data_IF_797687417316
#
_entry.id   IF_797687417316
#
_cell.length_a   1.000
_cell.length_b   1.000
_cell.length_c   1.000
_cell.angle_alpha   90.00
_cell.angle_beta   90.00
_cell.angle_gamma   90.00
#
_symmetry.space_group_name_H-M   'P 1'
#
loop_
_entity.id
_entity.type
_entity.pdbx_description
1 polymer ?
#
# COMPACT_ATOMS: atom_id res chain seq x y z
N UNK A 1 6.79 17.28 9.53
CA UNK A 1 7.09 16.04 9.81
C UNK A 1 7.07 15.25 8.06
N UNK A 2 8.91 15.08 8.36
CA UNK A 2 9.29 14.22 6.84
C UNK A 2 8.73 12.97 6.31
N UNK A 3 7.72 12.96 5.80
CA UNK A 3 6.45 12.48 5.20
C UNK A 3 7.75 11.40 4.00
N UNK A 4 8.28 10.18 4.25
CA UNK A 4 8.85 9.85 2.81
C UNK A 4 8.53 8.64 2.60
N UNK A 5 8.26 8.01 1.39
CA UNK A 5 8.12 7.29 0.49
C UNK A 5 9.17 6.19 1.31
N UNK A 6 9.34 5.14 2.16
CA UNK A 6 10.47 4.15 2.11
C UNK A 6 10.86 2.79 1.00
N UNK A 7 9.95 3.07 0.34
CA UNK A 7 9.86 1.87 -1.09
C UNK A 7 10.99 2.83 -2.08
N UNK A 8 12.07 1.99 -2.36
CA UNK A 8 12.83 2.72 -3.61
C UNK A 8 12.24 2.09 -4.97
N UNK A 9 11.49 0.84 -5.02
CA UNK A 9 11.06 0.86 -6.38
C UNK A 9 9.37 -0.21 -5.80
N UNK A 10 8.84 -0.38 -6.85
CA UNK A 10 7.66 -1.05 -6.90
C UNK A 10 7.88 -2.35 -6.92
N UNK A 11 7.05 -3.37 -5.83
CA UNK A 11 6.85 -4.60 -5.88
C UNK A 11 5.82 -5.36 -6.35
N UNK A 12 6.12 -6.15 -6.91
CA UNK A 12 5.36 -7.27 -7.98
C UNK A 12 5.28 -8.18 -6.10
N UNK A 13 4.21 -8.25 -5.70
CA UNK A 13 3.93 -9.01 -4.49
C UNK A 13 3.24 -10.57 -4.38
N UNK A 14 2.47 -10.81 -5.64
CA UNK A 14 1.95 -12.16 -5.89
C UNK A 14 1.51 -11.67 -7.40
N UNK A 15 1.69 -12.66 -8.22
CA UNK A 15 1.06 -13.03 -9.50
C UNK A 15 0.98 -14.07 -9.53
N UNK A 16 -0.14 -14.70 -9.27
CA UNK A 16 -0.77 -16.19 -9.27
C UNK A 16 -2.11 -16.56 -8.56
N UNK A 17 -2.58 -17.60 -8.49
CA UNK A 17 -3.50 -18.05 -8.79
C UNK A 17 -4.19 -18.06 -7.49
N UNK A 18 -3.33 -17.85 -6.12
CA UNK A 18 -3.25 -17.97 -4.90
C UNK A 18 -3.66 -17.00 -3.71
N UNK A 19 -4.75 -17.75 -3.04
CA UNK A 19 -5.66 -17.31 -2.36
C UNK A 19 -4.74 -16.65 -0.69
N UNK A 20 -3.31 -17.71 -0.85
CA UNK A 20 -2.50 -17.67 0.39
C UNK A 20 -2.21 -16.02 0.34
N UNK A 21 -2.21 -15.28 -0.48
CA UNK A 21 -1.74 -13.31 -0.05
C UNK A 21 -3.31 -13.06 0.86
N UNK A 22 -4.39 -13.32 0.88
CA UNK A 22 -5.76 -13.19 1.53
C UNK A 22 -5.67 -13.70 2.87
N UNK A 23 -4.77 -14.79 3.19
CA UNK A 23 -5.12 -15.78 3.91
C UNK A 23 -4.33 -15.02 4.78
N UNK A 24 -2.54 -14.84 4.66
CA UNK A 24 -1.47 -14.55 5.45
C UNK A 24 -1.05 -13.27 4.94
N UNK A 25 -0.92 -12.79 3.79
CA UNK A 25 -0.61 -11.44 3.36
C UNK A 25 0.65 -11.47 3.09
N UNK A 26 1.50 -10.22 2.98
CA UNK A 26 3.29 -10.90 2.34
C UNK A 26 3.85 -9.81 3.03
N UNK A 27 4.88 -10.41 3.46
CA UNK A 27 6.03 -9.62 4.09
C UNK A 27 7.33 -9.04 3.43
N UNK A 28 7.42 -7.56 3.72
CA UNK A 28 8.63 -7.25 3.77
C UNK A 28 9.08 -6.89 4.20
N UNK A 29 10.98 -6.52 4.45
CA UNK A 29 11.78 -6.48 5.47
C UNK A 29 11.62 -4.97 5.88
N UNK A 30 11.37 -4.66 7.16
CA UNK A 30 11.41 -3.16 8.02
C UNK A 30 12.55 -1.94 7.38
N UNK A 31 11.73 -1.25 6.75
CA UNK A 31 13.22 -0.70 6.47
C UNK A 31 14.20 -0.03 7.90
N UNK A 32 14.18 0.07 8.86
CA UNK A 32 14.62 0.77 10.24
C UNK A 32 15.31 -0.56 11.08
N UNK A 33 14.89 -2.02 10.86
CA UNK A 33 15.56 -2.75 11.56
C UNK A 33 15.33 -4.05 10.81
N UNK A 34 15.77 -5.46 11.23
CA UNK A 34 16.03 -6.62 10.87
C UNK A 34 14.53 -7.25 10.70
N UNK A 35 13.30 -6.67 11.35
CA UNK A 35 12.28 -7.24 11.40
C UNK A 35 11.22 -7.33 9.84
N UNK A 36 10.41 -8.05 10.25
CA UNK A 36 9.30 -8.08 8.87
C UNK A 36 7.94 -6.95 8.83
N UNK A 37 7.20 -6.39 8.40
CA UNK A 37 5.73 -6.21 8.16
C UNK A 37 5.22 -6.49 7.23
N UNK A 38 4.30 -7.58 7.73
CA UNK A 38 3.11 -8.55 7.35
C UNK A 38 1.63 -7.20 6.87
N UNK A 39 1.50 -7.33 5.53
CA UNK A 39 0.44 -6.44 4.89
C UNK A 39 -0.20 -7.42 3.88
N UNK A 40 -1.89 -6.78 4.32
CA UNK A 40 -3.04 -7.75 3.64
C UNK A 40 -4.13 -6.82 2.79
N UNK A 41 -4.84 -7.06 2.11
CA UNK A 41 -5.84 -6.25 1.61
C UNK A 41 -7.24 -6.67 2.58
N UNK A 42 -7.50 -7.74 3.53
CA UNK A 42 -8.26 -7.95 4.92
C UNK A 42 -8.89 -6.98 5.41
N UNK A 43 -7.05 -6.50 6.23
CA UNK A 43 -7.39 -5.28 7.28
C UNK A 43 -7.15 -3.59 6.74
N UNK A 44 -7.46 -3.43 5.20
CA UNK A 44 -6.76 -2.05 4.55
C UNK A 44 -8.66 -1.68 4.68
N UNK A 45 -8.27 -0.15 3.86
CA UNK A 45 -9.17 0.96 3.84
C UNK A 45 -8.88 1.45 2.19
N UNK A 46 -9.91 2.12 1.97
CA UNK A 46 -9.58 2.78 0.50
C UNK A 46 -8.66 3.97 0.62
N UNK A 47 -7.66 4.31 -0.19
CA UNK A 47 -6.80 5.25 -0.20
C UNK A 47 -7.26 6.71 -0.30
N UNK A 48 -8.69 6.07 -1.39
CA UNK A 48 -9.41 7.49 -1.72
C UNK A 48 -10.18 8.01 -0.13
N UNK A 49 -10.40 7.36 1.00
CA UNK A 49 -11.01 7.73 1.89
C UNK A 49 -10.25 8.53 3.02
N UNK A 50 -8.78 8.91 2.35
CA UNK A 50 -8.20 9.34 3.14
C UNK A 50 -8.23 11.31 3.04
N UNK A 51 -7.90 12.46 3.70
CA UNK A 51 -8.14 14.00 3.34
C UNK A 51 -7.60 13.67 1.87
N UNK A 52 -8.38 15.18 1.17
CA UNK A 52 -7.50 15.08 -0.14
C UNK A 52 -5.68 15.90 0.02
N UNK A 53 -5.71 16.73 1.31
CA UNK A 53 -4.53 17.09 1.47
C UNK A 53 -3.84 16.09 1.52
N UNK A 54 -3.70 15.07 2.43
CA UNK A 54 -3.05 13.47 2.53
C UNK A 54 -3.08 13.04 1.20
N UNK A 55 -3.87 13.05 0.24
CA UNK A 55 -3.83 12.30 -1.24
C UNK A 55 -2.91 12.58 -1.81
N UNK A 56 -3.18 14.35 -1.95
CA UNK A 56 -2.11 14.93 -3.04
C UNK A 56 -0.77 14.89 -3.01
N UNK A 57 -0.37 15.20 -1.05
CA UNK A 57 1.17 14.72 -1.03
C UNK A 57 1.63 13.10 -1.22
N UNK A 58 0.89 12.22 -0.68
CA UNK A 58 0.89 10.66 -1.11
C UNK A 58 1.82 10.28 -2.23
N UNK A 59 0.76 10.95 -3.20
CA UNK A 59 0.66 11.07 -4.91
C UNK A 59 2.03 11.09 -5.43
N UNK A 60 2.44 12.49 -5.05
CA UNK A 60 4.22 13.02 -5.09
C UNK A 60 5.46 12.00 -5.15
N UNK A 61 5.04 11.34 -4.30
CA UNK A 61 6.02 10.18 -3.03
C UNK A 61 5.77 8.83 -4.25
N UNK A 62 4.68 8.55 -4.86
CA UNK A 62 4.61 7.44 -5.44
C UNK A 62 4.72 7.32 -6.81
N UNK A 63 5.10 6.66 -7.37
CA UNK A 63 5.58 6.22 -8.92
C UNK A 63 4.63 5.60 -10.08
N UNK A 64 4.04 6.12 -10.59
CA UNK A 64 2.82 5.44 -11.59
C UNK A 64 1.64 5.73 -10.65
N UNK A 65 1.19 6.27 -10.09
CA UNK A 65 0.19 6.62 -9.34
C UNK A 65 -0.55 7.75 -10.61
N UNK A 66 -1.61 7.53 -10.66
CA UNK A 66 -2.85 8.65 -11.71
C UNK A 66 -3.93 8.52 -10.98
N UNK A 67 -4.57 10.18 -11.34
CA UNK A 67 -5.87 10.75 -10.71
C UNK A 67 -6.82 10.33 -12.16
N UNK A 68 -7.67 9.97 -12.10
CA UNK A 68 -8.94 9.52 -12.38
C UNK A 68 -9.99 10.62 -12.56
N UNK A 69 -10.38 11.66 -13.20
CA UNK A 69 -11.30 12.29 -13.00
C UNK A 69 -12.85 12.26 -12.80
N UNK A 70 -12.93 11.20 -14.10
CA UNK A 70 -13.90 10.78 -14.19
C UNK A 70 -14.66 10.02 -12.65
N UNK A 71 -13.97 9.63 -12.03
CA UNK A 71 -14.04 8.57 -10.79
C UNK A 71 -13.75 9.50 -9.62
N UNK A 72 -12.84 10.20 -9.77
CA UNK A 72 -12.93 11.11 -8.66
C UNK A 72 -11.26 10.12 -7.61
N UNK A 73 -10.88 9.01 -8.57
CA UNK A 73 -9.75 8.38 -7.77
C UNK A 73 -8.79 8.20 -8.12
N UNK A 74 -7.53 7.90 -7.05
CA UNK A 74 -6.55 7.70 -7.33
C UNK A 74 -6.08 5.78 -7.95
N UNK A 75 -5.34 5.69 -8.93
CA UNK A 75 -5.38 4.54 -9.77
C UNK A 75 -3.88 4.09 -9.79
N UNK A 76 -3.41 2.68 -9.77
CA UNK A 76 -2.52 2.31 -10.10
C UNK A 76 -2.76 1.03 -11.06
N UNK A 77 -2.15 1.10 -12.14
CA UNK A 77 -2.36 -0.08 -13.08
C UNK A 77 -3.67 -0.65 -13.58
N UNK A 78 -4.48 0.41 -13.60
CA UNK A 78 -5.78 0.70 -13.75
C UNK A 78 -6.78 -0.24 -12.41
N UNK A 79 -6.06 -0.06 -11.69
CA UNK A 79 -6.50 -0.78 -10.22
C UNK A 79 -7.01 0.55 -8.87
N UNK A 80 -7.49 0.05 -8.18
CA UNK A 80 -7.96 0.92 -6.61
C UNK A 80 -6.67 0.56 -5.88
N UNK A 81 -6.25 1.89 -5.41
CA UNK A 81 -5.03 1.62 -4.09
C UNK A 81 -6.35 0.82 -2.97
N UNK A 82 -5.56 0.63 -1.80
CA UNK A 82 -5.56 0.27 -0.20
C UNK A 82 -4.60 0.87 0.65
N UNK A 83 -5.08 1.15 1.61
CA UNK A 83 -4.10 1.37 2.63
C UNK A 83 -3.77 -0.01 3.74
N UNK A 84 -2.88 -0.48 4.35
CA UNK A 84 -2.95 -1.11 5.24
C UNK A 84 -2.22 -0.75 6.32
N UNK A 85 -2.46 -0.45 7.56
CA UNK A 85 -1.84 -0.12 8.56
C UNK A 85 -1.15 -1.32 9.39
N UNK A 86 -0.11 -1.92 9.76
CA UNK A 86 1.55 -2.71 10.17
C UNK A 86 2.08 -2.13 10.89
N UNK A 87 2.80 -2.91 12.01
CA UNK A 87 3.43 -2.83 12.70
C UNK A 87 4.50 -3.98 12.66
N UNK A 88 6.11 -3.41 12.37
CA UNK A 88 6.94 -4.39 12.36
C UNK A 88 6.92 -4.71 13.52
N UNK A 89 7.56 -6.15 13.34
CA UNK A 89 7.53 -8.36 14.02
C UNK A 89 8.92 -7.41 15.49
N UNK A 90 9.61 -6.60 15.08
CA UNK A 90 10.98 -6.23 15.93
C UNK A 90 10.91 -5.39 16.80
N UNK A 91 10.95 -4.07 15.67
CA UNK A 91 10.71 -2.68 16.41
C UNK A 91 9.67 -2.42 16.75
N UNK A 92 8.62 -2.83 16.72
CA UNK A 92 7.12 -2.63 17.24
C UNK A 92 6.53 -0.94 16.29
N UNK A 93 7.57 -0.38 15.66
CA UNK A 93 6.95 0.87 14.80
C UNK A 93 5.60 0.44 14.36
N UNK A 94 5.13 1.45 13.76
CA UNK A 94 3.91 1.42 13.05
C UNK A 94 4.19 2.06 11.40
N UNK A 95 3.90 1.28 10.39
CA UNK A 95 3.61 1.92 9.22
C UNK A 95 2.68 1.67 8.37
N UNK A 96 2.42 2.36 7.29
CA UNK A 96 1.01 2.37 6.18
C UNK A 96 1.94 1.89 4.99
N UNK A 97 1.16 0.43 4.69
CA UNK A 97 1.68 -0.03 3.09
C UNK A 97 0.25 0.69 2.17
N UNK A 98 1.08 0.97 1.35
CA UNK A 98 -0.09 1.10 0.09
C UNK A 98 -0.14 0.11 -0.88
N UNK A 99 -1.20 -0.19 -1.57
CA UNK A 99 -1.03 -1.53 -1.95
C UNK A 99 -1.88 -1.59 -3.38
N UNK A 100 -2.02 -2.52 -4.35
CA UNK A 100 -3.01 -2.51 -5.14
C UNK A 100 -3.30 -4.03 -5.56
N UNK A 101 -4.55 -4.54 -5.87
CA UNK A 101 -5.02 -5.61 -6.46
C UNK A 101 -5.41 -5.83 -7.48
N UNK A 102 -5.30 -6.84 -8.67
CA UNK A 102 -6.63 -6.74 -9.64
C UNK A 102 -6.23 -8.09 -10.58
N UNK A 103 -7.63 -8.41 -10.29
CA UNK A 103 -7.84 -9.97 -11.09
C UNK A 103 -7.38 -9.74 -12.86
N UNK A 104 -6.12 -10.51 -12.80
CA UNK A 104 -5.60 -10.57 -14.38
C UNK A 104 -6.39 -11.70 -15.05
N UNK A 105 -6.71 -13.14 -14.40
CA UNK A 105 -7.18 -13.97 -15.15
C UNK A 105 -8.50 -14.77 -13.99
N UNK A 106 -9.23 -15.22 -14.62
CA UNK A 106 -10.35 -16.27 -13.70
C UNK A 106 -9.35 -16.62 -12.57
N UNK A 107 -9.22 -16.38 -11.12
CA UNK A 107 -8.78 -16.42 -10.21
C UNK A 107 -7.10 -16.46 -9.96
N UNK A 108 -6.83 -15.56 -10.83
CA UNK A 108 -5.26 -15.07 -10.67
C UNK A 108 -4.75 -13.96 -10.82
N UNK A 109 -4.89 -13.38 -9.57
CA UNK A 109 -4.31 -11.79 -8.97
C UNK A 109 -3.07 -11.43 -9.22
N UNK A 110 -2.89 -10.50 -9.43
CA UNK A 110 -1.84 -9.71 -9.30
C UNK A 110 -1.99 -8.59 -7.92
N UNK A 111 -0.66 -8.53 -7.33
CA UNK A 111 -0.89 -7.53 -5.83
C UNK A 111 0.34 -6.91 -5.82
N UNK A 112 0.61 -5.48 -5.96
CA UNK A 112 1.49 -4.55 -6.11
C UNK A 112 1.71 -3.91 -4.81
N UNK A 113 2.84 -3.83 -4.02
CA UNK A 113 2.95 -2.37 -3.17
C UNK A 113 3.47 -1.45 -3.97
N UNK A 114 2.82 -0.32 -3.76
CA UNK A 114 2.71 1.04 -4.47
C UNK A 114 3.98 2.10 -3.22
N UNK A 115 3.33 2.02 -2.34
CA UNK A 115 4.23 2.22 -0.98
C UNK A 115 4.27 2.35 -0.01
N UNK A 116 5.44 2.73 0.98
CA UNK A 116 5.51 2.23 2.08
C UNK A 116 5.84 3.82 3.10
N UNK A 117 5.24 3.86 4.40
CA UNK A 117 5.17 5.19 5.12
C UNK A 117 5.61 4.50 6.28
N UNK A 118 6.25 5.69 7.44
CA UNK A 118 6.28 6.05 8.59
C UNK A 118 4.53 5.84 9.34
N UNK A 119 4.24 5.31 10.27
CA UNK A 119 3.06 5.78 11.19
C UNK A 119 1.78 5.25 10.22
N UNK A 120 0.43 5.55 10.60
CA UNK A 120 -0.57 5.87 10.03
C UNK A 120 -0.92 6.87 9.42
N UNK A 121 -1.44 6.61 7.99
CA UNK A 121 -1.77 7.89 7.15
C UNK A 121 -3.44 8.46 7.40
N UNK A 122 -3.95 7.76 8.30
CA UNK A 122 -5.09 7.92 8.83
C UNK A 122 -4.86 9.60 9.89
N UNK A 123 -3.48 9.55 10.30
CA UNK A 123 -3.39 10.31 11.41
C UNK A 123 -2.58 11.58 11.36
N UNK A 124 -2.10 11.77 10.01
CA UNK A 124 -1.21 12.62 9.52
C UNK A 124 -2.33 13.91 9.18
N UNK A 125 -1.48 14.68 9.72
CA UNK A 125 -1.84 16.33 9.59
C UNK A 125 -0.90 17.02 9.07
N UNK A 126 -0.74 17.61 8.10
CA UNK A 126 0.12 18.48 6.62
C UNK A 126 -0.05 19.61 7.02
#
# INVERSE_FOLDING_TARGET
MRITNRLKKKVLVLDGIDNDFLDSGAEIACPECEGVIIYSIVNSYEFDSLSEEVKDFLVKKMRGVKFVSEHKKYIYDESQLYVSKNTCSKCVKEFSTILTYKEVQPARYRVYLVGLFDGDLKQIKL
#
